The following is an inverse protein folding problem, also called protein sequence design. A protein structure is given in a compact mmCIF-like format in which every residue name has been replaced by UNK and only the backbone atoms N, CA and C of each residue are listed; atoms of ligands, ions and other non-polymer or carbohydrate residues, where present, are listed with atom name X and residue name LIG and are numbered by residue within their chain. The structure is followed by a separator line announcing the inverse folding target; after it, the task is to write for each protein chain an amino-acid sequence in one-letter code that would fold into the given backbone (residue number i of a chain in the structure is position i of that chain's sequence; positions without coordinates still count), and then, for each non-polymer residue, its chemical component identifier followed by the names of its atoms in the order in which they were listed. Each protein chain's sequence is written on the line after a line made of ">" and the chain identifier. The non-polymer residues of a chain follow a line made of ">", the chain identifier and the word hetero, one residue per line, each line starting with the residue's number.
data_IF_154591172598
#
_entry.id   IF_154591172598
#
_cell.length_a   1.000
_cell.length_b   1.000
_cell.length_c   1.000
_cell.angle_alpha   90.00
_cell.angle_beta   90.00
_cell.angle_gamma   90.00
#
_symmetry.space_group_name_H-M   'P 1'
#
loop_
_entity.id
_entity.type
_entity.pdbx_description
1 polymer ?
#
# COMPACT_ATOMS: atom_id res chain seq x y z
N UNK A 1 2.61 -13.96 -39.03
CA UNK A 1 1.39 -14.69 -38.65
C UNK A 1 1.46 -14.54 -36.69
N UNK A 2 0.61 -14.20 -35.70
CA UNK A 2 1.07 -14.22 -34.72
C UNK A 2 0.92 -15.66 -34.03
N UNK A 3 1.43 -16.43 -33.21
CA UNK A 3 1.29 -17.70 -32.68
C UNK A 3 0.84 -17.88 -31.86
N UNK A 4 -0.30 -18.81 -31.20
CA UNK A 4 -1.69 -19.16 -30.62
C UNK A 4 -0.57 -19.10 -29.73
N UNK A 5 0.84 -19.44 -29.15
CA UNK A 5 1.46 -19.16 -27.91
C UNK A 5 1.46 -17.64 -27.50
N UNK A 6 2.21 -16.96 -28.50
CA UNK A 6 2.06 -15.51 -28.34
C UNK A 6 0.95 -14.96 -27.74
N UNK A 7 -0.34 -14.92 -28.47
CA UNK A 7 -1.51 -14.47 -27.87
C UNK A 7 -1.71 -15.23 -26.36
N UNK A 8 -1.65 -16.20 -26.37
CA UNK A 8 -2.31 -16.30 -25.28
C UNK A 8 -0.99 -16.38 -23.69
N UNK A 9 0.49 -15.57 -24.21
CA UNK A 9 1.28 -15.51 -23.18
C UNK A 9 1.14 -13.71 -22.62
N UNK A 10 0.09 -12.97 -23.68
CA UNK A 10 0.52 -11.48 -23.87
C UNK A 10 -1.05 -11.61 -22.68
N UNK A 11 -2.69 -12.53 -23.33
CA UNK A 11 -3.45 -12.85 -22.36
C UNK A 11 -3.72 -13.12 -21.01
N UNK A 12 -3.05 -14.22 -20.47
CA UNK A 12 -3.11 -15.22 -19.52
C UNK A 12 -1.85 -15.08 -18.51
N UNK A 13 -1.94 -15.11 -17.24
CA UNK A 13 -1.17 -15.40 -16.65
C UNK A 13 -1.12 -16.81 -16.21
N UNK A 14 -0.11 -17.52 -16.25
CA UNK A 14 0.40 -19.04 -15.72
C UNK A 14 0.13 -18.99 -14.13
N UNK A 15 -0.67 -20.20 -13.88
CA UNK A 15 -0.91 -20.40 -12.22
C UNK A 15 -0.38 -21.15 -11.82
N UNK A 16 0.41 -22.06 -12.79
CA UNK A 16 0.88 -23.25 -12.66
C UNK A 16 0.01 -24.48 -12.99
N UNK A 17 0.71 -26.24 -13.02
CA UNK A 17 -0.31 -27.17 -13.68
C UNK A 17 -1.58 -27.00 -14.20
N UNK A 18 -1.05 -26.54 -15.50
CA UNK A 18 -1.66 -26.41 -16.87
C UNK A 18 -2.68 -25.51 -16.63
N UNK A 19 -2.99 -24.10 -15.16
CA UNK A 19 -4.29 -23.54 -14.88
C UNK A 19 -3.60 -21.70 -15.54
N UNK A 20 -4.62 -21.41 -16.61
CA UNK A 20 -4.19 -19.61 -16.78
C UNK A 20 -5.02 -19.09 -16.53
N UNK A 21 -4.99 -17.71 -15.98
CA UNK A 21 -6.00 -16.83 -15.31
C UNK A 21 -6.32 -15.78 -17.06
N UNK A 22 -6.87 -15.00 -17.03
CA UNK A 22 -7.41 -14.32 -17.72
C UNK A 22 -6.76 -13.14 -17.58
N UNK A 23 -5.95 -11.80 -18.00
CA UNK A 23 -6.11 -10.67 -17.33
C UNK A 23 -6.96 -9.95 -17.84
N UNK A 24 -7.91 -10.36 -18.59
CA UNK A 24 -9.00 -9.05 -18.94
C UNK A 24 -10.08 -9.28 -17.95
N UNK A 25 -10.71 -10.86 -18.06
CA UNK A 25 -11.89 -11.31 -16.95
C UNK A 25 -11.94 -11.74 -16.20
N UNK A 26 -10.12 -12.32 -15.73
CA UNK A 26 -10.28 -12.75 -14.38
C UNK A 26 -10.42 -14.38 -14.37
N UNK A 27 -11.10 -14.74 -15.32
CA UNK A 27 -11.24 -16.57 -15.65
C UNK A 27 -10.50 -17.50 -15.52
N UNK A 28 -10.26 -18.30 -14.84
CA UNK A 28 -9.33 -19.26 -14.90
C UNK A 28 -9.73 -20.28 -16.11
N UNK A 29 -8.77 -21.03 -16.99
CA UNK A 29 -8.96 -21.90 -17.96
C UNK A 29 -7.79 -22.86 -17.30
N UNK A 30 -8.25 -24.39 -17.43
CA UNK A 30 -6.87 -25.24 -17.45
C UNK A 30 -7.23 -25.61 -19.12
N UNK A 31 -5.72 -25.70 -19.19
CA UNK A 31 -5.07 -26.19 -20.61
C UNK A 31 -5.67 -28.35 -20.74
N UNK A 32 -6.27 -27.64 -21.77
CA UNK A 32 -6.76 -29.88 -22.07
C UNK A 32 -5.49 -30.29 -22.62
N UNK A 33 -5.05 -31.57 -22.09
CA UNK A 33 -3.93 -32.16 -22.48
C UNK A 33 -3.78 -32.46 -23.89
N UNK A 34 -2.95 -32.23 -24.39
CA UNK A 34 -2.66 -32.64 -25.98
C UNK A 34 -3.11 -31.43 -26.90
N UNK A 35 -3.63 -30.60 -26.81
CA UNK A 35 -4.76 -29.82 -27.60
C UNK A 35 -3.64 -27.97 -28.01
N UNK A 36 -2.65 -27.85 -27.00
CA UNK A 36 -1.85 -26.39 -27.00
C UNK A 36 -2.70 -25.57 -26.74
N UNK A 37 -2.69 -24.28 -27.28
CA UNK A 37 -3.16 -23.10 -26.78
C UNK A 37 -4.86 -22.69 -27.37
N UNK A 38 -5.26 -23.99 -28.07
CA UNK A 38 -6.17 -23.67 -28.97
C UNK A 38 -7.39 -23.08 -27.87
N UNK A 39 -7.83 -24.12 -26.21
CA UNK A 39 -8.41 -23.53 -25.66
C UNK A 39 -8.97 -22.00 -24.75
N UNK A 40 -7.51 -21.67 -24.84
CA UNK A 40 -7.30 -19.98 -24.51
C UNK A 40 -7.65 -18.99 -25.77
N UNK A 41 -7.86 -19.26 -26.71
CA UNK A 41 -7.79 -18.68 -27.65
C UNK A 41 -9.15 -18.92 -27.85
N UNK A 42 -10.10 -19.99 -28.00
CA UNK A 42 -11.45 -19.73 -28.19
C UNK A 42 -11.49 -18.88 -26.88
N UNK A 43 -11.36 -18.82 -25.90
CA UNK A 43 -12.31 -18.17 -24.50
C UNK A 43 -11.56 -16.88 -25.34
N UNK A 44 -10.74 -16.31 -25.49
CA UNK A 44 -10.86 -14.87 -26.37
C UNK A 44 -11.58 -14.49 -27.06
N UNK A 45 -11.63 -15.40 -28.03
CA UNK A 45 -12.50 -15.18 -29.35
C UNK A 45 -14.42 -15.10 -29.11
N UNK A 46 -14.29 -16.02 -27.74
CA UNK A 46 -16.19 -15.66 -27.46
C UNK A 46 -16.29 -14.87 -26.42
N UNK A 47 -15.12 -14.20 -25.29
CA UNK A 47 -15.29 -13.46 -23.97
C UNK A 47 -14.53 -12.00 -24.81
N UNK A 48 -13.84 -12.20 -25.56
CA UNK A 48 -13.16 -10.61 -26.01
C UNK A 48 -13.39 -10.67 -27.13
N UNK A 49 -14.18 -10.29 -28.46
CA UNK A 49 -13.85 -10.11 -29.75
C UNK A 49 -13.31 -9.09 -29.97
N UNK A 50 -12.38 -8.92 -30.62
CA UNK A 50 -10.90 -7.78 -30.73
C UNK A 50 -10.14 -8.57 -30.36
N UNK A 51 -9.44 -9.76 -29.61
CA UNK A 51 -8.28 -9.81 -29.06
C UNK A 51 -7.29 -9.87 -29.87
N UNK A 52 -7.21 -9.94 -30.90
CA UNK A 52 -6.84 -10.31 -32.27
C UNK A 52 -5.90 -8.83 -32.77
N UNK A 53 -6.84 -7.62 -32.38
CA UNK A 53 -6.72 -6.20 -33.03
C UNK A 53 -6.25 -5.76 -31.55
N UNK A 54 -6.45 -5.76 -30.58
CA UNK A 54 -6.12 -5.04 -29.25
C UNK A 54 -4.48 -6.29 -28.99
N UNK A 55 -4.23 -7.21 -29.54
CA UNK A 55 -2.89 -8.29 -29.72
C UNK A 55 -2.11 -7.32 -30.56
N UNK A 56 -2.71 -7.34 -31.58
CA UNK A 56 -1.87 -6.45 -33.03
C UNK A 56 -1.20 -5.03 -33.09
N UNK A 57 -2.42 -4.17 -32.02
CA UNK A 57 -2.11 -2.83 -31.44
C UNK A 57 -0.89 -2.77 -30.45
N UNK A 58 -1.32 -4.48 -29.45
CA UNK A 58 -0.11 -4.05 -28.60
C UNK A 58 1.29 -4.12 -28.82
N UNK A 59 1.08 -5.05 -30.09
CA UNK A 59 2.26 -5.44 -30.99
C UNK A 59 3.03 -4.01 -31.71
N UNK A 60 1.88 -3.49 -32.28
CA UNK A 60 2.56 -1.85 -33.39
C UNK A 60 3.06 -1.24 -32.19
N UNK A 61 2.82 -0.61 -30.81
CA UNK A 61 3.35 -0.07 -29.79
C UNK A 61 4.02 -0.50 -28.78
N UNK A 62 4.31 -2.12 -28.70
CA UNK A 62 6.02 -2.59 -28.40
C UNK A 62 6.95 -2.30 -29.50
N UNK A 63 6.25 -2.76 -30.63
CA UNK A 63 7.29 -2.47 -31.52
C UNK A 63 7.07 -1.01 -32.00
N UNK A 64 6.78 0.01 -31.51
CA UNK A 64 7.04 1.77 -31.71
C UNK A 64 9.09 1.69 -31.48
N UNK A 65 9.54 0.98 -31.81
CA UNK A 65 11.13 1.34 -31.69
C UNK A 65 11.23 3.19 -31.43
N UNK A 66 11.58 3.10 -31.11
CA UNK A 66 11.87 4.97 -30.63
C UNK A 66 12.08 5.84 -32.20
N UNK A 67 12.55 5.14 -33.07
CA UNK A 67 12.49 5.18 -34.44
C UNK A 67 10.71 6.00 -35.15
N UNK A 68 10.15 5.82 -34.11
CA UNK A 68 8.78 6.34 -34.58
C UNK A 68 8.63 7.85 -34.01
N UNK A 69 9.92 8.39 -33.26
CA UNK A 69 10.16 9.37 -32.63
C UNK A 69 10.63 10.30 -33.37
N UNK A 70 11.23 9.75 -34.51
CA UNK A 70 12.41 11.02 -35.08
C UNK A 70 13.56 10.20 -35.15
N UNK A 71 14.74 10.29 -35.83
CA UNK A 71 16.25 9.83 -36.13
C UNK A 71 16.64 9.62 -34.98
N UNK A 72 16.91 8.88 -34.35
CA UNK A 72 17.98 8.06 -33.55
C UNK A 72 18.79 7.76 -33.37
N UNK A 73 20.25 8.20 -33.55
CA UNK A 73 21.40 8.01 -33.70
C UNK A 73 21.74 6.78 -33.29
N UNK A 74 22.20 5.80 -34.04
CA UNK A 74 22.46 4.11 -33.41
C UNK A 74 23.10 4.15 -32.16
N UNK A 75 24.03 4.63 -31.64
CA UNK A 75 24.79 4.89 -30.49
C UNK A 75 23.72 5.06 -29.01
N UNK A 76 22.36 6.12 -29.32
CA UNK A 76 21.54 5.79 -28.29
C UNK A 76 20.65 4.43 -28.22
N UNK A 77 20.83 4.13 -29.56
CA UNK A 77 19.79 2.90 -29.38
C UNK A 77 20.54 2.10 -28.79
N UNK A 78 21.61 1.59 -28.82
CA UNK A 78 22.69 1.04 -28.01
C UNK A 78 22.78 1.20 -27.12
N UNK A 79 22.72 2.55 -26.06
CA UNK A 79 22.84 2.94 -25.13
C UNK A 79 21.81 2.17 -24.30
N UNK A 80 20.17 2.27 -24.68
CA UNK A 80 18.72 2.18 -24.13
C UNK A 80 18.99 0.30 -24.29
N UNK A 81 19.48 -0.19 -25.11
CA UNK A 81 19.04 -1.79 -25.06
C UNK A 81 19.80 -2.17 -24.26
N UNK A 82 21.21 -1.29 -23.59
CA UNK A 82 22.20 -1.51 -22.87
C UNK A 82 21.85 -1.46 -21.27
N UNK A 83 20.86 -0.44 -21.47
CA UNK A 83 20.21 -0.16 -20.01
C UNK A 83 18.96 -1.20 -19.66
N UNK A 84 18.42 -1.45 -21.01
CA UNK A 84 17.15 -2.79 -20.73
C UNK A 84 17.49 -4.17 -20.37
N UNK A 85 19.10 -3.99 -20.51
CA UNK A 85 19.49 -5.38 -20.40
C UNK A 85 20.07 -5.32 -18.84
N UNK A 86 20.47 -4.04 -18.36
CA UNK A 86 21.63 -4.28 -17.40
C UNK A 86 20.37 -4.14 -16.02
N UNK A 87 19.00 -3.54 -16.20
CA UNK A 87 18.40 -2.94 -15.31
C UNK A 87 17.87 -4.00 -14.40
N UNK A 88 17.30 -4.94 -15.06
CA UNK A 88 17.10 -6.29 -14.57
C UNK A 88 18.48 -6.98 -14.07
N UNK A 89 18.91 -6.75 -14.65
CA UNK A 89 20.73 -7.45 -13.55
C UNK A 89 20.35 -6.71 -12.11
N UNK A 90 20.19 -5.66 -12.24
CA UNK A 90 20.70 -4.60 -11.04
C UNK A 90 19.39 -4.80 -10.30
N UNK A 91 18.53 -5.11 -10.72
CA UNK A 91 17.11 -4.70 -9.71
C UNK A 91 17.08 -6.28 -9.11
N UNK A 92 17.84 -7.53 -9.63
CA UNK A 92 18.20 -8.54 -8.89
C UNK A 92 18.80 -8.24 -8.03
N UNK A 93 19.65 -8.19 -8.38
CA UNK A 93 21.04 -7.62 -7.70
C UNK A 93 20.87 -6.83 -6.28
N UNK A 94 19.85 -5.80 -6.19
CA UNK A 94 19.35 -4.92 -5.18
C UNK A 94 18.49 -5.16 -3.90
N UNK A 95 17.53 -6.60 -5.18
CA UNK A 95 16.57 -6.99 -4.19
C UNK A 95 17.04 -7.80 -2.95
N UNK A 96 18.53 -8.90 -4.00
CA UNK A 96 19.47 -9.92 -3.15
C UNK A 96 20.31 -8.55 -1.84
N UNK A 97 20.74 -7.80 -2.30
CA UNK A 97 21.09 -6.88 -1.18
C UNK A 97 20.33 -6.20 -0.60
N UNK A 98 19.06 -5.63 -0.41
CA UNK A 98 17.93 -5.53 0.21
C UNK A 98 17.16 -6.56 1.23
N UNK A 99 17.20 -8.09 0.79
CA UNK A 99 17.59 -8.92 1.52
C UNK A 99 18.66 -9.44 2.72
N UNK A 100 19.78 -9.21 2.32
CA UNK A 100 20.72 -9.37 3.46
C UNK A 100 20.74 -7.78 4.35
N UNK A 101 20.14 -6.70 4.02
CA UNK A 101 20.06 -5.59 4.78
C UNK A 101 19.20 -5.91 6.07
N UNK A 102 17.52 -6.19 5.63
CA UNK A 102 17.06 -7.03 6.00
C UNK A 102 17.02 -7.87 6.90
N UNK A 103 17.97 -9.02 7.00
CA UNK A 103 18.54 -10.02 7.61
C UNK A 103 19.52 -9.64 8.70
N UNK A 104 20.21 -8.45 8.06
CA UNK A 104 21.17 -7.87 9.25
C UNK A 104 21.03 -7.14 10.40
N UNK A 105 19.94 -5.83 9.39
CA UNK A 105 19.39 -4.94 10.42
C UNK A 105 18.08 -5.99 11.37
N UNK A 106 17.61 -6.71 10.60
CA UNK A 106 16.41 -7.82 11.41
C UNK A 106 17.45 -8.34 12.89
N UNK A 107 18.16 -8.99 12.93
CA UNK A 107 19.13 -9.58 13.69
C UNK A 107 19.60 -8.59 14.81
N UNK A 108 19.91 -7.38 14.61
CA UNK A 108 20.45 -6.24 15.59
C UNK A 108 19.02 -5.65 16.24
N UNK A 109 17.66 -5.42 14.95
CA UNK A 109 16.44 -5.30 16.01
C UNK A 109 16.21 -6.23 16.65
N UNK A 110 15.63 -7.59 16.88
CA UNK A 110 15.80 -8.80 17.27
C UNK A 110 16.35 -8.46 18.88
N UNK A 111 17.54 -8.32 18.52
CA UNK A 111 18.84 -8.04 20.16
C UNK A 111 18.14 -6.65 20.72
N UNK A 112 18.12 -5.58 19.67
CA UNK A 112 17.42 -4.64 20.74
C UNK A 112 16.42 -4.33 21.02
N UNK A 113 15.54 -4.85 20.87
CA UNK A 113 14.28 -4.85 21.06
C UNK A 113 14.10 -5.76 22.75
N UNK A 114 14.40 -6.52 22.82
CA UNK A 114 14.90 -7.54 24.18
C UNK A 114 13.37 -8.34 23.92
N UNK A 115 13.00 -8.42 25.38
CA UNK A 115 11.57 -9.16 26.00
C UNK A 115 10.63 -8.12 26.24
N UNK A 116 11.47 -6.82 26.72
CA UNK A 116 9.55 -5.79 26.99
C UNK A 116 10.50 -4.88 26.23
N UNK A 117 8.41 -4.72 25.47
CA UNK A 117 8.31 -3.46 24.40
C UNK A 117 7.32 -3.17 24.22
N UNK A 118 7.34 -2.03 23.45
CA UNK A 118 6.17 -1.63 23.06
C UNK A 118 5.61 -1.37 21.60
N UNK A 119 4.32 -1.23 21.26
CA UNK A 119 3.80 -1.71 19.37
C UNK A 119 3.25 -0.35 19.42
N UNK A 120 3.73 0.30 18.26
CA UNK A 120 2.53 1.47 17.86
C UNK A 120 2.12 1.32 16.59
N UNK A 121 0.93 1.43 16.53
CA UNK A 121 0.33 1.47 15.05
C UNK A 121 0.01 2.63 14.32
N UNK A 122 0.41 2.91 13.56
CA UNK A 122 -0.03 4.81 12.48
C UNK A 122 -0.76 3.78 11.24
N UNK A 123 -1.96 4.26 11.37
CA UNK A 123 -2.99 3.46 10.39
C UNK A 123 -3.82 4.88 10.17
N UNK A 124 -3.81 4.87 8.50
CA UNK A 124 -4.50 6.10 7.92
C UNK A 124 -5.83 5.18 6.85
N UNK A 125 -6.99 5.81 7.12
CA UNK A 125 -7.93 5.27 6.36
C UNK A 125 -8.11 5.46 4.58
N UNK A 126 -7.98 4.93 3.74
CA UNK A 126 -7.56 5.34 2.35
C UNK A 126 -9.88 5.04 1.86
N UNK A 127 -10.55 5.92 2.34
CA UNK A 127 -11.90 5.81 1.61
C UNK A 127 -12.94 5.35 2.89
N UNK A 128 -14.50 5.07 2.29
CA UNK A 128 -15.40 5.45 3.19
C UNK A 128 -15.66 4.01 3.59
N UNK A 129 -15.75 3.82 4.78
CA UNK A 129 -16.07 2.19 5.25
C UNK A 129 -17.36 1.50 5.70
N UNK A 130 -17.53 0.44 4.94
CA UNK A 130 -18.62 0.27 5.90
C UNK A 130 -18.18 -0.96 7.04
N UNK A 131 -18.72 -0.68 7.83
CA UNK A 131 -18.60 -1.98 9.38
C UNK A 131 -18.11 -3.33 8.89
N UNK A 132 -18.39 -3.73 7.72
CA UNK A 132 -17.94 -4.90 7.18
C UNK A 132 -16.82 -5.44 6.77
N UNK A 133 -15.91 -3.85 6.12
CA UNK A 133 -14.43 -3.25 5.94
C UNK A 133 -13.88 -3.14 6.83
N UNK A 134 -13.72 -2.61 8.16
CA UNK A 134 -12.94 -2.76 9.27
C UNK A 134 -12.90 -4.14 9.95
N UNK A 135 -14.05 -4.78 9.97
CA UNK A 135 -13.55 -5.89 10.89
C UNK A 135 -12.32 -6.96 9.96
N UNK A 136 -12.79 -6.61 8.54
CA UNK A 136 -12.18 -7.58 7.51
C UNK A 136 -10.55 -6.93 7.89
N UNK A 137 -10.23 -5.94 7.71
CA UNK A 137 -9.02 -5.06 7.79
C UNK A 137 -8.31 -5.55 9.45
N UNK A 138 -8.74 -5.09 10.40
CA UNK A 138 -8.25 -5.57 11.97
C UNK A 138 -8.08 -7.17 11.77
N UNK A 139 -8.91 -7.98 11.03
CA UNK A 139 -8.07 -9.74 11.28
C UNK A 139 -7.08 -9.67 10.11
N UNK A 140 -7.41 -8.82 9.10
CA UNK A 140 -6.09 -8.94 8.37
C UNK A 140 -4.59 -8.28 9.27
N UNK A 141 -4.83 -7.18 9.72
CA UNK A 141 -3.82 -6.44 10.37
C UNK A 141 -3.26 -7.74 11.75
N UNK A 142 -4.34 -7.94 12.63
CA UNK A 142 -4.27 -8.96 13.75
C UNK A 142 -3.21 -10.15 13.22
N UNK A 143 -3.55 -10.54 12.40
CA UNK A 143 -2.92 -11.68 11.43
C UNK A 143 -1.01 -11.42 11.10
N UNK A 144 -1.12 -9.86 10.28
CA UNK A 144 0.11 -9.40 9.75
C UNK A 144 0.80 -9.28 11.19
N UNK A 145 0.35 -9.16 12.32
CA UNK A 145 1.28 -8.67 13.87
C UNK A 145 1.40 -9.88 14.22
N UNK A 146 1.17 -11.00 14.53
CA UNK A 146 1.57 -12.25 14.78
C UNK A 146 3.01 -12.87 13.72
N UNK A 147 2.46 -12.47 12.46
CA UNK A 147 3.83 -13.14 11.23
C UNK A 147 4.66 -11.89 11.63
N UNK A 148 4.56 -10.77 11.72
CA UNK A 148 5.65 -9.73 12.05
C UNK A 148 6.72 -10.04 13.11
N UNK A 149 5.87 -10.24 14.51
CA UNK A 149 6.46 -10.81 15.75
C UNK A 149 7.24 -12.02 15.27
N UNK A 150 6.72 -12.73 14.91
CA UNK A 150 8.02 -14.15 14.62
C UNK A 150 8.98 -13.85 13.62
N UNK A 151 8.85 -12.81 12.88
CA UNK A 151 10.11 -12.57 12.37
C UNK A 151 10.93 -12.29 13.32
N UNK A 152 10.78 -11.86 14.08
CA UNK A 152 11.53 -11.16 15.23
C UNK A 152 12.06 -12.36 16.67
N UNK A 153 11.37 -13.39 16.21
CA UNK A 153 11.48 -14.25 17.18
C UNK A 153 10.79 -13.66 18.70
N UNK A 154 9.95 -13.04 18.46
CA UNK A 154 9.06 -12.40 19.74
C UNK A 154 7.66 -12.89 19.92
N UNK A 155 6.97 -12.90 21.28
CA UNK A 155 5.70 -13.50 21.22
C UNK A 155 5.02 -12.16 22.21
N UNK A 156 4.05 -12.27 21.61
CA UNK A 156 2.91 -11.22 22.45
C UNK A 156 3.00 -10.84 24.32
N UNK A 157 3.00 -11.96 24.71
CA UNK A 157 3.84 -11.71 26.62
C UNK A 157 5.03 -10.97 26.50
N UNK A 158 6.00 -10.52 25.24
CA UNK A 158 6.65 -9.55 25.60
C UNK A 158 6.23 -7.75 25.78
N UNK A 159 4.77 -7.82 24.53
CA UNK A 159 4.66 -6.81 24.76
C UNK A 159 4.14 -5.85 26.07
N UNK A 160 4.84 -5.04 26.62
CA UNK A 160 4.24 -4.05 27.42
C UNK A 160 3.47 -3.43 27.34
N UNK A 161 3.14 -2.23 26.36
CA UNK A 161 2.14 -1.48 26.24
C UNK A 161 1.73 -1.44 24.44
N UNK A 162 0.78 -0.95 24.37
CA UNK A 162 0.62 -0.74 22.69
C UNK A 162 0.09 1.32 22.61
N UNK A 163 0.63 1.95 21.91
CA UNK A 163 0.37 3.23 21.18
C UNK A 163 -0.69 3.24 20.13
N UNK A 164 -2.22 3.13 19.90
CA UNK A 164 -3.01 3.17 19.21
C UNK A 164 -3.70 4.38 18.99
N UNK A 165 -4.20 4.47 17.71
CA UNK A 165 -5.42 5.88 17.37
C UNK A 165 -6.23 4.97 17.85
N UNK A 166 -7.64 5.75 18.59
CA UNK A 166 -8.74 5.40 18.39
C UNK A 166 -10.17 5.07 17.77
N UNK A 167 -9.35 4.17 17.08
CA UNK A 167 -10.23 3.39 15.79
C UNK A 167 -10.71 2.31 16.10
N UNK A 168 -11.84 1.67 15.93
CA UNK A 168 -12.99 0.89 16.17
C UNK A 168 -11.89 -0.53 15.50
N UNK A 169 -11.01 -0.25 14.36
CA UNK A 169 -10.44 -1.05 14.30
C UNK A 169 -8.81 -1.34 14.96
N UNK A 170 -8.54 -0.59 15.62
CA UNK A 170 -7.39 -0.68 16.76
C UNK A 170 -7.80 -1.69 18.05
N UNK A 171 -8.57 -0.89 17.99
CA UNK A 171 -9.62 -1.59 19.29
C UNK A 171 -9.45 -3.13 19.23
N UNK A 172 -10.46 -3.19 17.75
CA UNK A 172 -10.59 -4.72 17.58
C UNK A 172 -9.03 -5.48 17.45
N UNK A 173 -7.87 -4.74 16.89
CA UNK A 173 -6.67 -5.69 17.48
C UNK A 173 -6.43 -5.83 18.48
N UNK A 174 -6.38 -5.17 19.28
CA UNK A 174 -5.82 -5.00 20.76
C UNK A 174 -6.84 -6.18 21.59
N UNK A 175 -7.65 -6.37 21.47
CA UNK A 175 -8.47 -7.49 21.97
C UNK A 175 -8.23 -8.80 21.46
N UNK A 176 -8.36 -8.82 20.12
CA UNK A 176 -7.41 -10.16 19.29
C UNK A 176 -6.13 -10.57 19.70
N UNK A 177 -5.36 -9.45 20.59
CA UNK A 177 -3.49 -9.68 20.94
C UNK A 177 -3.86 -10.32 22.00
N UNK A 178 -5.02 -9.51 22.73
CA UNK A 178 -5.03 -10.71 24.32
C UNK A 178 -4.51 -9.86 25.49
N UNK A 179 -3.99 -8.18 24.66
CA UNK A 179 -3.42 -7.55 25.84
C UNK A 179 -4.56 -6.79 26.38
N UNK A 180 -4.26 -6.57 28.08
CA UNK A 180 -5.36 -6.13 28.75
C UNK A 180 -5.44 -4.19 27.89
N UNK A 181 -7.13 -3.94 28.18
CA UNK A 181 -7.67 -2.58 27.83
C UNK A 181 -6.66 -2.10 28.83
N UNK A 182 -6.46 -2.22 30.08
CA UNK A 182 -5.35 -1.45 30.62
C UNK A 182 -3.77 -0.93 30.05
N UNK A 183 -3.43 -1.77 29.07
CA UNK A 183 -2.20 -1.12 28.27
C UNK A 183 -2.52 -0.40 27.35
N UNK A 184 -3.93 -0.51 27.02
CA UNK A 184 -4.03 1.11 26.14
C UNK A 184 -3.78 2.59 26.23
N UNK A 185 -2.41 2.83 25.93
CA UNK A 185 -2.02 4.03 25.97
C UNK A 185 -2.64 5.15 24.47
N UNK A 186 -4.23 5.12 25.02
CA UNK A 186 -4.40 6.63 24.58
C UNK A 186 -4.18 7.85 24.38
N UNK A 187 -2.31 7.60 24.31
CA UNK A 187 -1.95 8.58 24.70
C UNK A 187 -0.99 10.20 24.24
N UNK A 188 -1.57 9.88 22.87
CA UNK A 188 -0.94 11.64 22.32
C UNK A 188 -2.09 12.07 22.37
N UNK A 189 -3.49 11.71 21.77
CA UNK A 189 -5.08 12.97 21.24
C UNK A 189 -5.65 12.41 23.14
N UNK A 190 -6.22 11.70 23.91
CA UNK A 190 -6.60 11.67 25.31
C UNK A 190 -5.75 12.27 25.92
N UNK A 191 -4.09 11.74 26.02
CA UNK A 191 -3.20 12.37 27.74
C UNK A 191 -3.62 13.48 27.08
N UNK A 192 -2.85 14.23 25.78
CA UNK A 192 -2.67 15.64 25.68
C UNK A 192 -4.44 16.24 26.06
N UNK A 193 -5.52 15.43 25.61
CA UNK A 193 -7.04 16.06 25.77
C UNK A 193 -7.20 15.84 27.51
N UNK A 194 -6.21 15.16 28.19
CA UNK A 194 -6.76 15.10 29.36
C UNK A 194 -5.55 16.26 30.12
N UNK A 195 -4.19 16.65 29.83
CA UNK A 195 -3.93 17.72 30.22
C UNK A 195 -3.84 18.50 30.09
N UNK A 196 -4.61 19.26 28.68
CA UNK A 196 -5.19 20.11 28.02
C UNK A 196 -6.93 20.51 28.89
N UNK A 197 -7.25 19.45 29.71
CA UNK A 197 -8.11 19.74 30.24
C UNK A 197 -8.32 21.17 30.99
N UNK A 198 -7.56 21.29 32.34
CA UNK A 198 -7.29 22.64 32.82
C UNK A 198 -7.23 23.96 32.14
N UNK A 199 -6.94 23.62 30.38
CA UNK A 199 -6.78 24.70 29.95
C UNK A 199 -7.92 24.81 28.97
N UNK A 200 -8.88 23.72 29.38
CA UNK A 200 -10.20 23.84 28.18
C UNK A 200 -10.92 25.35 28.17
N UNK A 201 -11.15 26.25 29.02
CA UNK A 201 -11.81 27.53 28.80
C UNK A 201 -10.85 28.15 27.96
N UNK A 202 -9.80 28.56 28.14
CA UNK A 202 -8.91 29.48 27.23
C UNK A 202 -8.27 28.60 25.58
N UNK A 203 -8.46 27.34 25.55
CA UNK A 203 -8.86 26.58 24.20
C UNK A 203 -9.81 26.72 23.57
N UNK A 204 -11.11 27.25 24.03
CA UNK A 204 -12.06 27.32 24.10
C UNK A 204 -12.31 28.69 23.66
N UNK A 205 -11.96 29.66 24.66
CA UNK A 205 -11.37 30.91 23.80
C UNK A 205 -10.88 31.63 22.54
N UNK A 206 -9.72 30.40 22.68
CA UNK A 206 -8.70 30.89 21.39
C UNK A 206 -9.43 30.27 20.30
N UNK A 207 -9.48 28.98 20.35
CA UNK A 207 -11.15 28.85 19.45
C UNK A 207 -11.75 29.54 18.76
N UNK A 208 -12.69 30.04 19.56
CA UNK A 208 -13.86 31.16 19.90
C UNK A 208 -13.09 32.17 18.63
N UNK A 209 -12.27 33.41 19.04
CA UNK A 209 -10.92 34.06 18.52
C UNK A 209 -10.79 33.66 16.94
N UNK A 210 -10.31 32.23 16.97
CA UNK A 210 -9.79 31.72 15.56
C UNK A 210 -11.08 31.52 14.38
N UNK A 211 -12.18 31.40 14.95
CA UNK A 211 -12.97 30.90 14.27
C UNK A 211 -13.80 33.03 13.83
N UNK A 212 -13.63 33.55 14.67
CA UNK A 212 -14.05 35.57 14.04
C UNK A 212 -12.70 35.78 13.06
N UNK A 213 -11.43 35.62 13.26
CA UNK A 213 -10.47 35.69 12.67
C UNK A 213 -10.39 34.87 11.19
N UNK A 214 -11.64 34.13 10.98
CA UNK A 214 -12.00 33.37 9.55
C UNK A 214 -12.86 34.09 8.73
N UNK A 215 -13.41 35.38 9.15
CA UNK A 215 -14.38 35.95 8.92
C UNK A 215 -13.35 37.25 7.29
N UNK A 216 -13.90 37.24 6.44
CA UNK A 216 -13.03 37.73 5.27
C UNK A 216 -12.73 38.93 5.53
N UNK A 217 -13.43 40.07 5.84
CA UNK A 217 -12.63 41.12 6.65
C UNK A 217 -11.59 41.12 7.85
N UNK A 218 -11.56 40.47 8.97
CA UNK A 218 -10.59 39.98 9.70
C UNK A 218 -9.69 38.85 9.12
N UNK A 219 -9.80 38.31 8.37
CA UNK A 219 -8.42 37.46 7.52
C UNK A 219 -8.30 38.43 7.15
N UNK A 220 -8.77 39.32 5.86
CA UNK A 220 -7.92 40.55 5.07
C UNK A 220 -6.72 40.93 6.16
N UNK A 221 -7.42 42.25 7.21
CA UNK A 221 -6.51 42.45 8.30
C UNK A 221 -5.67 41.55 8.65
N UNK A 222 -5.76 40.19 9.27
CA UNK A 222 -4.89 39.35 10.43
C UNK A 222 -3.53 38.89 9.31
N UNK A 223 -4.28 38.90 7.42
CA UNK A 223 -3.06 39.08 6.83
C UNK A 223 -1.74 39.67 6.46
N UNK A 224 -2.00 41.30 7.02
CA UNK A 224 -1.30 42.02 7.20
C UNK A 224 -0.01 42.11 7.94
N UNK A 225 -0.51 41.48 9.40
CA UNK A 225 0.35 41.14 10.77
C UNK A 225 1.01 39.50 10.34
N UNK A 226 0.25 38.68 10.03
CA UNK A 226 1.24 37.24 9.93
C UNK A 226 1.00 36.68 8.67
N UNK A 227 1.83 35.85 7.99
CA UNK A 227 1.46 34.78 7.49
C UNK A 227 0.62 33.48 7.33
N UNK A 228 -0.12 33.18 9.08
CA UNK A 228 -0.40 31.62 9.05
C UNK A 228 -1.98 32.12 9.13
N UNK A 229 -2.46 31.21 8.66
CA UNK A 229 -3.93 31.38 8.46
C UNK A 229 -4.53 30.83 9.98
N UNK A 230 -5.80 31.51 10.30
CA UNK A 230 -6.13 31.11 11.80
C UNK A 230 -6.90 29.30 11.73
N UNK A 231 -6.53 28.53 12.05
CA UNK A 231 -7.06 26.96 12.28
C UNK A 231 -8.25 26.46 13.14
N UNK A 232 -9.47 26.07 13.00
CA UNK A 232 -10.19 25.79 13.63
C UNK A 232 -9.97 24.08 13.61
N UNK A 233 -9.98 23.71 15.27
CA UNK A 233 -9.43 22.30 15.65
C UNK A 233 -10.57 21.13 15.03
N UNK A 234 -9.86 20.35 15.07
CA UNK A 234 -10.78 19.17 14.15
C UNK A 234 -11.20 18.52 15.51
N UNK A 235 -12.94 18.20 15.35
CA UNK A 235 -13.20 17.52 16.65
C UNK A 235 -12.46 16.08 16.44
N UNK A 236 -11.31 15.97 16.87
CA UNK A 236 -11.21 14.02 16.79
C UNK A 236 -12.29 13.23 17.45
N UNK A 237 -13.14 12.55 16.45
CA UNK A 237 -14.11 11.94 16.50
C UNK A 237 -13.57 10.48 17.25
#
# INVERSE_FOLDING_TARGET
>A
MSTSRAIASFFFTDSGNGKFSCKQCGKARKQAPGTGYTNLINHLATSHPGYRETYDESQRSFHQSLEAHGFINPRTMEIFMWLEWVLPVLSKTLVKYMRHVADKVGKRIETDMGNQFGLMFDGWTSGPTTSSRSTASSQRAGRSTKSLLSVYNKDRSMILFMVVDNCATNQAIATRMGLSLDAQVIASTLAVSRYLEDFKTLIDQVQTLCVQLRYDNNAAELARFTKYKPLKSNATR
#
